data_IF_397220225334
#
_entry.id   IF_397220225334
#
_cell.length_a   1.000
_cell.length_b   1.000
_cell.length_c   1.000
_cell.angle_alpha   90.00
_cell.angle_beta   90.00
_cell.angle_gamma   90.00
#
_symmetry.space_group_name_H-M   'P 1'
#
loop_
_entity.id
_entity.type
_entity.pdbx_description
1 polymer ?
#
# COMPACT_ATOMS: atom_id res chain seq x y z
N UNK A 1 10.34 -14.46 15.17
CA UNK A 1 10.48 -13.86 13.67
C UNK A 1 9.84 -12.67 13.84
N UNK A 2 10.69 -11.44 13.94
CA UNK A 2 10.45 -9.66 14.55
C UNK A 2 9.18 -9.56 13.43
N UNK A 3 8.16 -9.18 13.78
CA UNK A 3 7.12 -8.09 13.89
C UNK A 3 7.45 -7.60 12.44
N UNK A 4 8.29 -7.21 12.15
CA UNK A 4 8.53 -6.04 10.76
C UNK A 4 9.18 -7.39 9.74
N UNK A 5 9.22 -8.47 10.00
CA UNK A 5 9.49 -9.38 9.00
C UNK A 5 7.86 -10.07 9.16
N UNK A 6 7.47 -10.67 9.61
CA UNK A 6 6.03 -10.66 9.75
C UNK A 6 4.80 -9.69 9.15
N UNK A 7 5.27 -8.62 8.90
CA UNK A 7 4.31 -7.69 8.28
C UNK A 7 4.90 -7.67 6.83
N UNK A 8 6.17 -7.88 6.53
CA UNK A 8 6.31 -7.94 5.03
C UNK A 8 6.11 -9.08 4.32
N UNK A 9 6.39 -10.26 4.61
CA UNK A 9 5.95 -11.96 4.29
C UNK A 9 4.12 -11.53 4.33
N UNK A 10 3.52 -11.44 5.34
CA UNK A 10 1.90 -11.35 4.88
C UNK A 10 1.78 -10.32 3.85
N UNK A 11 2.21 -8.97 4.02
CA UNK A 11 2.05 -7.70 3.20
C UNK A 11 2.30 -8.74 1.28
N UNK A 12 3.01 -9.07 1.41
CA UNK A 12 3.97 -10.21 -0.11
C UNK A 12 2.46 -10.87 -0.30
N UNK A 13 2.57 -11.80 0.60
CA UNK A 13 1.20 -12.83 0.42
C UNK A 13 0.01 -12.26 0.04
N UNK A 14 -0.59 -11.52 0.56
CA UNK A 14 -1.57 -10.14 0.28
C UNK A 14 -1.46 -9.65 -1.06
N UNK A 15 -0.74 -9.20 -1.15
CA UNK A 15 -0.12 -8.68 -2.90
C UNK A 15 -0.31 -9.31 -3.77
N UNK A 16 0.12 -11.12 -3.70
CA UNK A 16 -0.12 -11.93 -4.63
C UNK A 16 -1.22 -12.78 -4.98
N UNK A 17 -2.29 -12.21 -3.76
CA UNK A 17 -3.84 -12.50 -4.25
C UNK A 17 -4.36 -11.41 -4.75
N UNK A 18 -3.82 -9.81 -4.85
CA UNK A 18 -4.28 -9.27 -5.86
C UNK A 18 -3.82 -9.25 -7.08
N UNK A 19 -2.79 -9.69 -7.26
CA UNK A 19 -2.09 -10.26 -8.83
C UNK A 19 -2.37 -11.66 -8.87
N UNK A 20 -3.28 -12.36 -8.44
CA UNK A 20 -4.00 -13.57 -9.18
C UNK A 20 -5.96 -12.83 -9.90
N UNK A 21 -6.39 -12.12 -8.62
CA UNK A 21 -7.46 -11.24 -8.96
C UNK A 21 -6.87 -10.38 -10.35
N UNK A 22 -6.29 -10.01 -10.58
CA UNK A 22 -5.51 -8.86 -11.54
C UNK A 22 -5.82 -10.08 -12.67
N UNK A 23 -5.11 -11.25 -12.88
CA UNK A 23 -5.42 -12.01 -13.68
C UNK A 23 -6.32 -13.03 -14.21
N UNK A 24 -7.49 -13.16 -13.09
CA UNK A 24 -8.30 -13.30 -13.95
C UNK A 24 -9.32 -12.45 -13.97
N UNK A 25 -9.20 -11.76 -13.65
CA UNK A 25 -9.78 -9.67 -14.71
C UNK A 25 -9.80 -9.42 -16.11
N UNK A 26 -8.42 -9.42 -15.95
CA UNK A 26 -7.83 -9.31 -17.41
C UNK A 26 -8.00 -10.32 -18.46
N UNK A 27 -7.97 -11.74 -17.79
CA UNK A 27 -8.43 -12.95 -18.44
C UNK A 27 -9.36 -13.14 -19.13
N UNK A 28 -10.23 -13.33 -17.97
CA UNK A 28 -11.73 -13.87 -18.38
C UNK A 28 -12.78 -12.47 -18.32
N UNK A 29 -11.93 -11.75 -17.72
CA UNK A 29 -13.28 -10.39 -17.96
C UNK A 29 -13.34 -9.26 -19.04
N UNK A 30 -11.74 -9.20 -19.64
CA UNK A 30 -11.18 -8.62 -20.60
C UNK A 30 -10.99 -7.23 -19.75
N UNK A 31 -11.14 -6.73 -18.68
CA UNK A 31 -10.89 -5.37 -18.11
C UNK A 31 -9.58 -4.98 -18.23
N UNK A 32 -9.29 -4.04 -18.71
CA UNK A 32 -7.82 -3.24 -18.24
C UNK A 32 -7.75 -3.08 -16.70
N UNK A 33 -7.18 -3.88 -16.17
CA UNK A 33 -6.69 -3.68 -14.41
C UNK A 33 -5.75 -2.97 -14.42
N UNK A 34 -5.31 -1.96 -14.93
CA UNK A 34 -4.27 -0.92 -14.15
C UNK A 34 -3.95 -0.08 -12.74
N UNK A 35 -5.91 -0.14 -12.43
CA UNK A 35 -5.92 0.71 -11.38
C UNK A 35 -5.72 -0.64 -10.16
N UNK A 36 -5.26 -1.87 -10.53
CA UNK A 36 -5.38 -2.95 -9.28
C UNK A 36 -3.92 -2.86 -8.84
N UNK A 37 -3.36 -2.57 -9.53
CA UNK A 37 -1.65 -2.60 -9.47
C UNK A 37 -1.19 -1.40 -8.15
N UNK A 38 -2.05 -0.82 -7.96
CA UNK A 38 -2.02 0.49 -6.95
C UNK A 38 -2.70 -0.43 -5.55
N UNK A 39 -3.29 -1.33 -5.86
CA UNK A 39 -3.72 -2.67 -4.94
C UNK A 39 -2.84 -3.25 -4.28
N UNK A 40 -2.28 -3.54 -5.25
CA UNK A 40 -0.82 -3.77 -4.59
C UNK A 40 0.26 -3.84 -3.89
N UNK A 41 0.86 -2.51 -4.13
CA UNK A 41 1.99 -1.69 -3.02
C UNK A 41 0.77 -1.62 -2.14
N UNK A 42 -0.05 -0.72 -2.01
CA UNK A 42 -1.39 -1.17 -1.02
C UNK A 42 -1.35 -1.49 0.22
N UNK A 43 -1.37 -3.31 -0.56
CA UNK A 43 -2.19 -4.58 0.50
C UNK A 43 -0.40 -4.55 1.43
N UNK A 44 0.42 -4.50 0.57
CA UNK A 44 1.70 -4.49 1.29
C UNK A 44 2.33 -3.37 2.38
N UNK A 45 1.70 -2.50 2.01
CA UNK A 45 2.21 -1.14 3.19
C UNK A 45 0.79 -1.34 4.73
N UNK A 46 -0.22 -1.70 4.01
CA UNK A 46 -1.57 -1.97 5.02
C UNK A 46 -1.56 -2.66 6.11
N UNK A 47 -1.04 -4.60 5.63
CA UNK A 47 -0.73 -5.02 6.71
C UNK A 47 0.96 -4.84 7.24
N UNK A 48 1.86 -4.72 6.21
CA UNK A 48 3.39 -4.05 7.57
C UNK A 48 2.97 -2.80 8.63
N UNK A 49 2.10 -1.64 8.12
CA UNK A 49 1.76 -1.31 9.29
C UNK A 49 0.46 -1.68 10.28
N UNK A 50 0.05 -2.77 9.81
CA UNK A 50 -0.64 -3.19 11.42
C UNK A 50 0.27 -4.01 11.92
N UNK A 51 1.34 -4.24 11.81
CA UNK A 51 2.47 -5.23 12.15
C UNK A 51 3.17 -4.17 13.57
N UNK A 52 3.54 -2.81 12.66
CA UNK A 52 4.52 -1.98 12.91
C UNK A 52 3.83 -0.77 12.79
N UNK A 53 3.28 -0.30 13.70
CA UNK A 53 2.43 0.86 13.81
C UNK A 53 2.98 2.43 14.05
N UNK A 54 3.97 1.92 14.74
CA UNK A 54 4.94 2.90 15.31
C UNK A 54 6.57 2.88 14.21
N UNK A 55 6.45 2.28 13.56
CA UNK A 55 7.60 2.57 12.41
C UNK A 55 7.23 3.78 11.66
N UNK A 56 7.58 5.08 11.35
CA UNK A 56 7.69 5.78 10.50
C UNK A 56 8.45 5.81 9.47
N UNK A 57 9.66 5.06 9.00
CA UNK A 57 10.09 4.88 8.16
C UNK A 57 9.86 4.96 6.53
N UNK A 58 10.61 5.66 5.80
CA UNK A 58 9.93 5.88 4.71
C UNK A 58 10.39 4.44 3.41
N UNK A 59 10.86 3.66 4.10
CA UNK A 59 11.61 2.04 3.99
C UNK A 59 10.59 1.77 2.91
N UNK A 60 9.48 1.56 3.81
CA UNK A 60 8.49 0.62 3.24
C UNK A 60 7.46 0.82 2.42
N UNK A 61 7.52 2.37 2.30
CA UNK A 61 6.89 3.06 1.14
C UNK A 61 7.81 2.28 -0.26
N UNK A 62 9.35 2.21 -0.37
CA UNK A 62 10.30 2.37 -1.12
C UNK A 62 10.01 0.92 -1.90
N UNK A 63 10.20 -0.03 -0.45
CA UNK A 63 9.91 -1.44 -0.72
C UNK A 63 8.96 -1.88 -1.72
N UNK A 64 7.66 -1.51 -1.18
CA UNK A 64 6.15 -1.73 -1.58
C UNK A 64 5.82 -1.08 -2.71
N UNK A 65 6.45 -0.08 -3.50
CA UNK A 65 6.54 -0.22 -4.54
C UNK A 65 7.03 -1.14 -5.74
N UNK A 66 8.62 -1.04 -5.18
CA UNK A 66 9.37 -1.99 -5.93
C UNK A 66 9.02 -3.64 -5.88
N UNK A 67 8.27 -3.95 -4.84
CA UNK A 67 7.65 -4.99 -4.74
C UNK A 67 6.32 -4.57 -5.82
N UNK A 68 5.78 -4.01 -5.62
CA UNK A 68 4.30 -3.83 -6.31
C UNK A 68 4.88 -3.50 -7.98
N UNK A 69 5.26 -2.95 -8.50
CA UNK A 69 6.16 -2.72 -10.28
C UNK A 69 6.42 -4.36 -10.56
N UNK A 70 7.44 -5.17 -9.69
CA UNK A 70 7.46 -6.35 -10.03
C UNK A 70 6.61 -7.08 -10.26
N UNK A 71 5.19 -7.11 -9.71
CA UNK A 71 4.22 -7.75 -9.57
C UNK A 71 3.46 -7.30 -10.80
N UNK A 72 3.42 -6.37 -11.02
CA UNK A 72 2.64 -5.86 -12.00
C UNK A 72 3.05 -6.60 -13.24
N UNK A 73 4.54 -6.43 -13.61
CA UNK A 73 5.19 -6.93 -14.56
C UNK A 73 4.59 -8.75 -14.32
N UNK A 74 4.23 -9.47 -13.41
CA UNK A 74 4.47 -10.78 -13.48
C UNK A 74 2.92 -11.12 -13.55
N UNK A 75 1.66 -10.03 -13.47
CA UNK A 75 0.43 -10.40 -13.91
C UNK A 75 0.49 -10.01 -15.16
N UNK A 76 1.27 -8.99 -15.99
CA UNK A 76 1.12 -8.96 -17.15
C UNK A 76 1.75 -10.24 -18.03
N UNK A 77 2.96 -10.51 -17.50
CA UNK A 77 3.24 -11.35 -18.17
C UNK A 77 2.77 -12.72 -18.03
N UNK A 78 1.94 -13.18 -16.88
CA UNK A 78 1.08 -14.71 -16.67
C UNK A 78 -0.23 -14.47 -17.90
N UNK A 79 -0.94 -13.29 -17.74
CA UNK A 79 -2.30 -12.72 -17.92
C UNK A 79 -2.02 -13.25 -19.74
N UNK A 80 -0.71 -12.51 -20.43
CA UNK A 80 -0.01 -13.13 -21.70
C UNK A 80 -0.37 -14.61 -21.83
N UNK A 81 0.09 -14.97 -21.12
CA UNK A 81 1.04 -16.54 -21.15
C UNK A 81 -0.43 -17.34 -20.96
N UNK A 82 -1.35 -16.98 -20.17
CA UNK A 82 -2.65 -18.17 -20.01
C UNK A 82 -3.22 -18.13 -21.45
N UNK A 83 -3.14 -16.92 -22.31
CA UNK A 83 -3.85 -16.07 -23.42
C UNK A 83 -3.83 -16.55 -24.61
N UNK A 84 -1.87 -16.82 -24.86
CA UNK A 84 -1.56 -17.90 -25.43
C UNK A 84 -1.65 -19.43 -25.55
N UNK A 85 -1.85 -19.84 -24.52
CA UNK A 85 -2.37 -21.22 -24.08
C UNK A 85 -3.45 -21.43 -24.60
N UNK A 86 -4.88 -20.14 -23.92
CA UNK A 86 -5.73 -21.03 -24.62
C UNK A 86 -6.27 -20.42 -26.21
N UNK A 87 -5.11 -19.93 -27.01
CA UNK A 87 -5.25 -19.64 -28.24
C UNK A 87 -4.57 -20.55 -28.76
N UNK A 88 -3.94 -21.38 -28.85
CA UNK A 88 -2.50 -22.22 -29.15
C UNK A 88 -1.35 -21.22 -29.69
N UNK A 89 -1.02 -20.44 -29.26
CA UNK A 89 0.24 -19.72 -29.64
C UNK A 89 1.31 -19.32 -29.25
N UNK A 90 2.32 -18.97 -29.76
CA UNK A 90 3.57 -19.32 -29.14
C UNK A 90 3.76 -17.76 -28.08
N UNK A 91 4.55 -17.84 -27.16
CA UNK A 91 4.46 -16.76 -26.02
C UNK A 91 4.62 -16.09 -26.70
N UNK A 92 6.62 -16.01 -27.35
CA UNK A 92 7.38 -15.04 -28.17
C UNK A 92 5.38 -14.17 -29.06
N UNK A 93 5.43 -14.57 -29.71
CA UNK A 93 4.16 -14.06 -30.83
C UNK A 93 3.38 -13.27 -30.10
N UNK A 94 2.55 -13.83 -28.51
CA UNK A 94 2.01 -12.94 -28.33
C UNK A 94 1.91 -12.05 -27.43
N UNK A 95 3.17 -12.03 -26.94
CA UNK A 95 4.09 -10.88 -26.28
C UNK A 95 4.14 -9.70 -27.51
N UNK A 96 4.32 -10.05 -28.44
CA UNK A 96 4.57 -9.37 -29.61
C UNK A 96 3.50 -8.85 -30.30
N UNK A 97 2.53 -9.27 -30.20
CA UNK A 97 0.80 -9.08 -30.54
C UNK A 97 0.51 -7.69 -29.34
N UNK A 98 0.72 -8.19 -28.29
CA UNK A 98 0.24 -7.80 -26.78
C UNK A 98 1.33 -6.73 -26.15
N UNK A 99 2.53 -6.41 -27.07
CA UNK A 99 3.26 -5.20 -26.80
C UNK A 99 2.98 -3.96 -26.23
N UNK A 100 2.50 -3.55 -26.86
CA UNK A 100 1.86 -1.87 -26.75
C UNK A 100 0.50 -2.12 -26.09
N UNK A 101 -0.07 -2.78 -25.60
CA UNK A 101 -1.21 -2.87 -24.47
C UNK A 101 -0.37 -3.34 -23.33
N UNK A 102 0.84 -4.48 -22.88
CA UNK A 102 1.24 -4.38 -22.11
C UNK A 102 1.77 -3.56 -21.49
N UNK A 103 2.39 -2.32 -22.32
CA UNK A 103 3.18 -1.29 -22.08
C UNK A 103 2.31 -0.02 -21.58
N UNK A 104 1.03 0.47 -22.18
CA UNK A 104 0.10 0.85 -21.73
C UNK A 104 -0.49 0.59 -20.70
N UNK A 105 -0.84 -0.45 -19.56
CA UNK A 105 -1.19 -1.47 -18.69
C UNK A 105 -0.13 -0.56 -17.75
N UNK A 106 0.83 -1.10 -17.78
CA UNK A 106 2.14 -0.70 -17.07
C UNK A 106 2.45 0.84 -16.22
N UNK A 107 2.41 1.07 -17.76
CA UNK A 107 2.33 2.48 -17.50
C UNK A 107 0.70 3.55 -16.85
N UNK A 108 -0.13 3.04 -17.12
CA UNK A 108 -1.29 3.09 -16.41
C UNK A 108 -1.11 3.02 -14.93
N UNK A 109 -0.59 1.27 -14.50
CA UNK A 109 -0.77 1.31 -13.23
C UNK A 109 0.24 1.72 -12.20
N UNK A 110 2.02 2.49 -12.64
CA UNK A 110 2.32 3.27 -12.42
C UNK A 110 2.04 4.46 -11.73
N UNK A 111 1.46 5.00 -13.16
CA UNK A 111 0.96 6.78 -12.57
C UNK A 111 -0.45 6.61 -11.58
N UNK A 112 -1.13 5.20 -11.43
CA UNK A 112 -2.24 4.93 -10.30
C UNK A 112 -1.68 4.89 -9.31
N UNK A 113 -0.81 4.17 -8.95
CA UNK A 113 0.06 3.24 -7.75
C UNK A 113 0.89 4.55 -7.15
N UNK A 114 1.75 5.66 -7.95
CA UNK A 114 2.00 6.55 -7.57
C UNK A 114 0.98 8.03 -7.22
N UNK A 115 -0.21 7.99 -7.85
CA UNK A 115 -1.34 9.02 -6.93
C UNK A 115 -1.59 8.51 -5.65
N UNK A 116 -1.90 6.99 -5.59
CA UNK A 116 -2.60 6.51 -4.27
C UNK A 116 -1.61 6.87 -3.51
N UNK A 117 -0.26 6.25 -3.92
CA UNK A 117 0.67 6.17 -2.21
C UNK A 117 1.07 7.66 -2.10
N UNK A 118 0.94 8.68 -3.05
CA UNK A 118 0.81 9.90 -2.13
C UNK A 118 0.02 10.64 -1.78
N UNK A 119 -1.49 10.02 -2.24
CA UNK A 119 -2.43 10.29 -1.56
C UNK A 119 -2.28 9.88 -0.11
N UNK A 120 -2.01 8.76 -0.17
CA UNK A 120 -1.99 7.98 1.62
C UNK A 120 -0.72 8.47 2.27
N UNK A 121 0.17 8.91 2.02
CA UNK A 121 1.10 9.45 2.23
C UNK A 121 0.92 10.80 3.01
N UNK A 122 0.31 11.52 1.95
CA UNK A 122 0.05 13.00 2.52
C UNK A 122 -1.34 13.13 3.56
N UNK A 123 -1.90 11.99 3.50
CA UNK A 123 -3.03 11.46 4.57
C UNK A 123 -1.97 11.21 6.34
N UNK A 124 -1.33 10.27 6.20
CA UNK A 124 -0.61 10.13 7.25
C UNK A 124 0.36 11.51 7.75
N UNK A 125 0.70 12.27 6.85
CA UNK A 125 1.42 13.30 7.37
C UNK A 125 0.74 14.43 8.36
N UNK A 126 -1.10 14.27 7.55
CA UNK A 126 -1.71 15.33 8.56
C UNK A 126 -2.09 15.16 9.68
N UNK A 127 -2.99 13.45 9.81
CA UNK A 127 -2.89 12.69 11.16
C UNK A 127 -1.59 12.96 12.00
N UNK A 128 0.00 12.96 11.54
CA UNK A 128 0.67 13.22 12.65
C UNK A 128 0.37 14.45 13.46
N UNK A 129 0.90 15.58 12.27
CA UNK A 129 0.55 17.12 12.98
C UNK A 129 -0.60 17.07 13.58
N UNK A 130 -2.27 16.41 13.77
CA UNK A 130 -3.11 16.67 14.50
C UNK A 130 -2.69 16.13 16.00
N UNK A 131 -2.37 14.84 15.85
CA UNK A 131 -1.95 14.71 16.85
C UNK A 131 -1.13 14.99 17.83
N UNK A 132 0.06 15.80 17.54
CA UNK A 132 1.11 16.52 17.72
C UNK A 132 0.24 17.80 18.24
N UNK A 133 -0.60 18.39 17.66
CA UNK A 133 -1.15 19.50 18.51
C UNK A 133 -2.24 19.20 19.73
N UNK A 134 -2.42 18.31 19.25
CA UNK A 134 -3.61 17.44 20.86
C UNK A 134 -2.72 17.27 21.85
N UNK A 135 -1.44 16.81 21.55
CA UNK A 135 -0.86 16.48 22.65
C UNK A 135 0.10 18.03 23.13
N UNK A 136 0.48 18.60 22.47
CA UNK A 136 0.38 20.52 23.14
C UNK A 136 -0.16 21.08 23.91
N UNK A 137 -1.41 20.73 22.77
CA UNK A 137 -2.97 21.58 24.28
C UNK A 137 -3.42 21.10 25.60
N UNK A 138 -2.82 19.97 26.15
CA UNK A 138 -2.71 19.27 27.37
C UNK A 138 -1.96 19.15 28.25
N UNK A 139 -1.16 20.64 28.45
CA UNK A 139 -0.78 20.39 30.09
C UNK A 139 -1.35 21.75 30.84
N UNK A 140 -2.78 22.73 30.88
CA UNK A 140 -3.20 23.69 31.54
C UNK A 140 -4.27 23.55 32.49
N UNK A 141 -4.43 22.37 33.21
CA UNK A 141 -5.68 22.34 34.18
C UNK A 141 -4.97 21.42 35.16
N UNK A 142 -4.54 21.74 35.99
CA UNK A 142 -4.20 20.98 37.55
C UNK A 142 -3.37 21.84 38.65
N UNK A 143 -3.35 22.72 38.86
CA UNK A 143 -2.66 23.40 39.75
C UNK A 143 -2.92 24.79 40.32
N UNK A 144 -4.50 24.71 40.93
CA UNK A 144 -4.89 25.83 41.70
C UNK A 144 -6.30 25.25 42.49
N UNK A 145 -5.83 25.02 43.92
CA UNK A 145 -6.69 24.67 44.83
C UNK A 145 -6.45 24.18 45.88
N UNK A 146 -5.18 24.14 46.71
CA UNK A 146 -5.14 24.04 48.28
C UNK A 146 -3.80 24.95 49.03
N UNK A 147 -5.21 26.26 49.22
CA UNK A 147 -4.01 26.89 50.18
C UNK A 147 -5.34 27.73 51.01
N UNK A 148 -6.10 27.41 51.27
CA UNK A 148 -6.59 28.63 52.54
C UNK A 148 -7.35 27.34 53.45
N UNK A 149 -7.06 26.66 54.72
CA UNK A 149 -7.84 27.04 55.94
C UNK A 149 -6.96 26.32 57.38
N UNK A 150 -6.18 27.26 57.68
CA UNK A 150 -5.63 26.90 58.98
C UNK A 150 -5.58 27.89 59.73
N UNK A 151 -6.37 29.22 59.97
CA UNK A 151 -6.63 29.92 60.99
C UNK A 151 -7.83 29.82 62.01
N UNK A 152 -7.53 29.68 63.26
CA UNK A 152 -8.19 29.82 64.96
C UNK A 152 -8.62 28.42 65.20
N UNK A 153 -8.47 28.50 66.06
CA UNK A 153 -9.13 28.75 67.86
C UNK A 153 -8.41 27.71 68.60
N UNK A 154 -7.55 28.57 69.61
CA UNK A 154 -7.35 28.62 70.98
C UNK A 154 -6.95 26.98 71.97
#
# INVERSE_FOLDING_TARGET
>A
MSNKVKGYVLGILASLAVVALWIILYVFVGIIAGYIGALMALSIIMIYKKFNPEDNSNVIYVVASVIGLFEIFIAEFASVGIMCAQANVDFATGVTKAFTSIVLDVVVAIILSALVLFYYIRQQTKKAETRKVESTVSPVENTETSEETNESEK
#
